data_IF_888900711141
#
_entry.id   IF_888900711141
#
_cell.length_a   1.000
_cell.length_b   1.000
_cell.length_c   1.000
_cell.angle_alpha   90.00
_cell.angle_beta   90.00
_cell.angle_gamma   90.00
#
_symmetry.space_group_name_H-M   'P 1'
#
loop_
_entity.id
_entity.type
_entity.pdbx_description
1 polymer ?
#
# COMPACT_ATOMS: atom_id res chain seq x y z
N UNK A 1 17.29 -15.30 8.25
CA UNK A 1 17.71 -15.69 6.74
C UNK A 1 17.35 -14.16 5.59
N UNK A 2 18.47 -13.64 4.86
CA UNK A 2 18.23 -12.41 3.87
C UNK A 2 17.16 -12.46 3.23
N UNK A 3 16.39 -11.86 2.94
CA UNK A 3 15.65 -11.35 2.16
C UNK A 3 15.88 -11.35 0.61
N UNK A 4 17.39 -10.95 0.26
CA UNK A 4 18.27 -11.20 -0.54
C UNK A 4 18.25 -12.76 -1.46
N UNK A 5 18.10 -13.36 -1.03
CA UNK A 5 17.79 -14.72 -0.95
C UNK A 5 17.36 -15.54 -1.61
N UNK A 6 15.85 -15.21 -1.97
CA UNK A 6 14.96 -15.52 -2.34
C UNK A 6 14.83 -15.47 -3.89
N UNK A 7 13.78 -16.12 -4.56
CA UNK A 7 14.16 -15.90 -6.27
C UNK A 7 13.43 -16.96 -7.10
N UNK A 8 12.72 -16.34 -7.96
CA UNK A 8 11.81 -17.31 -8.78
C UNK A 8 12.54 -18.78 -9.05
N UNK A 9 12.07 -19.49 -9.25
CA UNK A 9 11.96 -21.03 -9.65
C UNK A 9 11.52 -21.67 -11.10
N UNK A 10 10.34 -20.96 -11.28
CA UNK A 10 9.35 -21.58 -12.48
C UNK A 10 8.37 -20.69 -12.41
N UNK A 11 7.82 -20.15 -13.58
CA UNK A 11 6.41 -19.56 -13.66
C UNK A 11 6.19 -20.15 -14.88
N UNK A 12 4.57 -19.61 -14.63
CA UNK A 12 3.78 -20.92 -15.27
C UNK A 12 2.77 -20.41 -15.54
N UNK A 13 1.79 -20.53 -16.46
CA UNK A 13 -0.01 -19.81 -16.50
C UNK A 13 -0.58 -20.74 -15.87
N UNK A 14 -1.31 -19.67 -15.21
CA UNK A 14 -2.02 -20.28 -13.41
C UNK A 14 -3.52 -20.97 -13.99
N UNK A 15 -3.78 -21.92 -13.71
CA UNK A 15 -5.04 -22.69 -14.49
C UNK A 15 -5.84 -21.67 -13.42
N UNK A 16 -7.41 -21.33 -13.41
CA UNK A 16 -8.14 -20.78 -13.00
C UNK A 16 -8.91 -21.66 -12.08
N UNK A 17 -8.66 -22.59 -11.56
CA UNK A 17 -9.34 -23.47 -11.16
C UNK A 17 -8.79 -23.72 -9.55
N UNK A 18 -7.21 -23.36 -9.89
CA UNK A 18 -6.34 -23.52 -8.85
C UNK A 18 -5.89 -22.12 -8.15
N UNK A 19 -6.77 -20.66 -8.87
CA UNK A 19 -6.02 -19.99 -8.59
C UNK A 19 -7.14 -19.71 -6.81
N UNK A 20 -6.69 -19.13 -6.21
CA UNK A 20 -7.19 -18.46 -4.40
C UNK A 20 -7.01 -17.13 -4.25
N UNK A 21 -5.96 -16.09 -4.82
CA UNK A 21 -6.01 -15.15 -4.50
C UNK A 21 -6.42 -14.29 -5.33
N UNK A 22 -6.41 -14.29 -6.54
CA UNK A 22 -6.58 -13.91 -8.05
C UNK A 22 -7.49 -15.01 -8.47
N UNK A 23 -8.04 -13.46 -9.84
CA UNK A 23 -8.97 -14.45 -10.91
C UNK A 23 -8.75 -12.82 -11.92
N UNK A 24 -8.64 -13.13 -13.37
CA UNK A 24 -8.90 -12.73 -14.57
C UNK A 24 -10.35 -12.45 -14.89
N UNK A 25 -10.61 -11.25 -15.29
CA UNK A 25 -12.47 -10.76 -15.45
C UNK A 25 -12.45 -10.26 -17.12
N UNK A 26 -13.43 -10.61 -17.42
CA UNK A 26 -13.71 -9.86 -18.46
C UNK A 26 -14.79 -8.39 -18.53
N UNK A 27 -14.83 -7.69 -18.41
CA UNK A 27 -15.63 -6.70 -18.10
C UNK A 27 -16.43 -6.17 -19.84
N UNK A 28 -17.83 -6.23 -19.71
CA UNK A 28 -18.61 -5.54 -21.02
C UNK A 28 -18.85 -4.50 -20.15
N UNK A 29 -19.00 -3.16 -20.81
CA UNK A 29 -19.20 -1.80 -20.96
C UNK A 29 -19.04 -1.07 -22.21
N UNK A 30 -20.27 0.16 -21.89
CA UNK A 30 -20.24 0.64 -23.24
C UNK A 30 -20.11 2.21 -23.20
N UNK A 31 -18.89 2.64 -24.13
CA UNK A 31 -18.47 3.96 -23.74
C UNK A 31 -19.19 5.52 -24.12
N UNK A 32 -18.80 6.34 -23.60
CA UNK A 32 -19.12 7.76 -23.74
C UNK A 32 -19.90 7.49 -25.50
N UNK A 33 -19.63 7.50 -26.18
CA UNK A 33 -19.85 7.15 -27.81
C UNK A 33 -21.39 6.16 -27.29
N UNK A 34 -21.37 5.69 -26.76
CA UNK A 34 -22.64 4.38 -26.90
C UNK A 34 -21.96 3.09 -27.00
N UNK A 35 -20.88 2.60 -27.65
CA UNK A 35 -20.33 1.79 -28.24
C UNK A 35 -20.02 0.90 -27.17
N UNK A 36 -20.40 -0.61 -27.36
CA UNK A 36 -19.99 -2.10 -26.60
C UNK A 36 -18.82 -2.16 -26.26
N UNK A 37 -18.13 -2.31 -25.76
CA UNK A 37 -16.75 -2.88 -25.58
C UNK A 37 -16.34 -3.74 -24.30
N UNK A 38 -15.31 -4.32 -24.24
CA UNK A 38 -14.54 -4.84 -23.39
C UNK A 38 -13.19 -4.66 -23.01
N UNK A 39 -12.76 -4.86 -21.15
CA UNK A 39 -11.66 -5.00 -20.93
C UNK A 39 -11.32 -5.70 -20.02
N UNK A 40 -10.15 -6.25 -20.00
CA UNK A 40 -9.54 -7.49 -19.31
C UNK A 40 -8.80 -6.56 -18.17
N UNK A 41 -9.38 -7.71 -16.67
CA UNK A 41 -8.50 -7.19 -15.89
C UNK A 41 -8.09 -8.24 -14.20
N UNK A 42 -7.83 -8.00 -13.57
CA UNK A 42 -6.99 -9.02 -12.20
C UNK A 42 -8.10 -8.17 -11.45
N UNK A 43 -8.71 -9.44 -10.51
CA UNK A 43 -9.37 -8.84 -9.48
C UNK A 43 -8.98 -9.92 -8.15
N UNK A 44 -9.19 -9.25 -6.66
CA UNK A 44 -8.56 -10.13 -5.65
C UNK A 44 -10.19 -10.61 -5.72
N UNK A 45 -9.51 -11.77 -4.94
CA UNK A 45 -10.87 -12.82 -4.28
C UNK A 45 -11.34 -12.93 -2.49
N UNK A 46 -10.07 -12.06 -1.88
CA UNK A 46 -9.97 -11.76 -0.81
C UNK A 46 -10.27 -10.50 -0.41
N UNK A 47 -11.06 -9.66 -1.12
CA UNK A 47 -11.85 -9.18 -0.35
C UNK A 47 -12.44 -9.01 0.63
N UNK A 48 -13.17 -8.29 1.63
CA UNK A 48 -14.02 -8.91 2.81
C UNK A 48 -15.26 -7.97 2.26
N UNK A 49 -16.29 -8.87 2.52
CA UNK A 49 -18.07 -8.93 2.04
C UNK A 49 -18.06 -7.23 2.67
N UNK A 50 -17.87 -7.18 3.96
CA UNK A 50 -17.84 -6.00 5.09
C UNK A 50 -17.22 -4.57 4.22
N UNK A 51 -16.74 -5.03 3.98
CA UNK A 51 -15.53 -3.64 3.32
C UNK A 51 -15.43 -3.31 2.01
N UNK A 52 -14.98 -1.95 2.02
CA UNK A 52 -15.17 -1.42 0.28
C UNK A 52 -13.41 -1.34 0.27
N UNK A 53 -12.61 -1.46 1.10
CA UNK A 53 -11.21 -1.56 0.66
C UNK A 53 -10.43 -2.84 0.72
N UNK A 54 -9.35 -3.07 0.05
CA UNK A 54 -8.74 -4.48 0.02
C UNK A 54 -7.69 -4.38 1.56
N UNK A 55 -6.70 -3.17 1.28
CA UNK A 55 -5.92 -3.23 2.49
C UNK A 55 -5.42 -1.84 2.74
N UNK A 56 -4.69 -1.95 3.45
CA UNK A 56 -3.98 -0.42 3.86
C UNK A 56 -2.42 -0.42 3.83
N UNK A 57 -1.65 0.60 3.34
CA UNK A 57 -0.54 1.25 3.34
C UNK A 57 -0.53 1.90 4.90
N UNK A 58 0.86 1.69 4.95
CA UNK A 58 1.33 2.72 6.72
C UNK A 58 2.45 3.55 6.36
N UNK A 59 2.22 4.74 6.41
CA UNK A 59 3.11 5.58 6.68
C UNK A 59 2.93 6.30 8.12
N UNK A 60 4.01 5.51 8.85
CA UNK A 60 4.53 5.31 10.20
C UNK A 60 5.74 5.84 10.68
N UNK A 61 5.29 7.07 11.32
CA UNK A 61 5.97 8.16 11.55
C UNK A 61 7.21 8.42 12.88
N UNK A 62 8.08 8.24 13.24
CA UNK A 62 8.94 8.41 14.38
C UNK A 62 9.30 9.49 14.58
N UNK A 63 8.79 10.80 15.24
CA UNK A 63 9.18 11.87 16.02
C UNK A 63 10.59 11.60 16.73
N UNK A 64 11.36 12.39 16.04
CA UNK A 64 13.21 12.35 17.08
C UNK A 64 13.44 13.78 16.80
N UNK A 65 14.83 14.02 17.95
CA UNK A 65 15.19 15.53 17.89
C UNK A 65 15.72 15.73 16.71
N UNK A 66 16.29 14.56 15.53
CA UNK A 66 16.82 14.80 14.56
C UNK A 66 16.14 15.33 13.20
N UNK A 67 14.64 15.28 13.59
CA UNK A 67 13.54 15.11 12.70
C UNK A 67 13.02 13.69 12.75
N UNK A 68 11.78 13.96 11.95
CA UNK A 68 11.15 12.78 11.91
C UNK A 68 11.72 11.43 10.85
N UNK A 69 11.37 10.47 11.05
CA UNK A 69 11.58 9.29 10.20
C UNK A 69 10.67 8.80 9.55
N UNK A 70 10.42 7.62 9.08
CA UNK A 70 9.72 7.14 8.18
C UNK A 70 9.89 5.61 8.38
N UNK A 71 8.93 4.77 9.14
CA UNK A 71 9.57 2.95 9.11
C UNK A 71 9.13 2.98 7.51
N UNK A 72 10.31 1.89 6.92
CA UNK A 72 10.38 1.38 6.24
C UNK A 72 10.65 0.07 5.92
N UNK A 73 10.18 -1.41 4.99
CA UNK A 73 10.66 -2.50 4.81
C UNK A 73 11.34 -2.93 3.66
N UNK A 74 12.08 -3.86 3.37
CA UNK A 74 12.35 -4.73 2.67
C UNK A 74 11.76 -5.97 2.35
N UNK A 75 11.20 -6.16 1.19
CA UNK A 75 10.46 -7.51 1.29
C UNK A 75 10.44 -7.88 -0.48
N UNK A 76 10.75 -9.47 -0.42
CA UNK A 76 11.27 -9.75 -1.94
C UNK A 76 9.54 -10.82 -2.49
N UNK A 77 9.35 -9.55 -3.71
CA UNK A 77 8.07 -9.70 -4.29
C UNK A 77 8.51 -10.80 -5.41
N UNK A 78 7.78 -12.10 -5.04
CA UNK A 78 7.69 -12.75 -6.41
C UNK A 78 7.42 -12.17 -8.16
N UNK A 79 6.50 -11.75 -8.22
CA UNK A 79 6.05 -10.80 -9.57
C UNK A 79 7.21 -10.10 -9.97
N UNK A 80 8.12 -9.57 -9.91
CA UNK A 80 9.40 -8.94 -10.13
C UNK A 80 10.57 -9.30 -10.10
N UNK A 81 10.54 -10.67 -9.19
CA UNK A 81 11.89 -11.44 -9.11
C UNK A 81 13.05 -10.66 -8.63
N UNK A 82 12.56 -9.56 -7.68
CA UNK A 82 13.72 -8.72 -6.78
C UNK A 82 13.23 -8.53 -5.24
N UNK A 83 13.37 -7.84 -4.81
CA UNK A 83 13.42 -6.93 -3.13
C UNK A 83 13.08 -5.66 -3.56
N UNK A 84 11.99 -5.33 -3.12
CA UNK A 84 11.13 -4.15 -2.47
C UNK A 84 11.42 -3.25 -1.61
N UNK A 85 11.84 -1.73 -2.38
CA UNK A 85 11.33 -1.14 -0.39
C UNK A 85 9.96 -0.76 -0.67
N UNK A 86 9.43 -0.92 0.76
CA UNK A 86 8.00 -0.59 0.60
C UNK A 86 7.75 -0.17 1.99
N UNK A 87 6.49 0.72 2.28
CA UNK A 87 6.02 0.77 3.32
C UNK A 87 5.20 -0.32 4.05
N UNK A 88 5.03 -0.53 5.07
CA UNK A 88 4.14 -1.40 5.80
C UNK A 88 2.81 -1.60 5.11
N UNK A 89 2.06 -2.46 4.90
CA UNK A 89 1.09 -2.63 4.26
C UNK A 89 0.72 -4.25 4.81
N UNK A 90 -1.00 -4.09 4.72
CA UNK A 90 -1.34 -5.90 4.69
C UNK A 90 -3.01 -5.93 4.22
N UNK A 91 -3.52 -6.64 4.46
CA UNK A 91 -5.33 -6.43 3.79
C UNK A 91 -6.20 -6.29 5.17
N UNK A 92 -7.25 -6.15 4.89
CA UNK A 92 -8.04 -6.03 5.58
C UNK A 92 -8.93 -7.14 5.71
N UNK A 93 -9.18 -7.33 6.97
CA UNK A 93 -9.77 -8.92 7.90
C UNK A 93 -11.36 -8.38 7.52
N UNK A 94 -12.02 -9.41 7.77
CA UNK A 94 -13.28 -9.51 7.74
C UNK A 94 -13.93 -8.70 9.26
N UNK A 95 -14.58 -7.29 8.88
CA UNK A 95 -14.89 -6.69 9.89
C UNK A 95 -14.20 -5.61 10.75
N UNK A 96 -13.20 -5.78 10.38
CA UNK A 96 -12.04 -4.63 10.82
C UNK A 96 -11.88 -3.23 9.89
N UNK A 97 -11.95 -2.29 10.62
CA UNK A 97 -11.63 -1.15 10.10
C UNK A 97 -10.10 -0.82 8.81
N UNK A 98 -9.89 -0.29 8.45
CA UNK A 98 -8.94 0.55 7.76
C UNK A 98 -7.81 0.71 8.52
N UNK A 99 -7.99 1.37 9.41
CA UNK A 99 -7.28 2.19 10.41
C UNK A 99 -6.81 0.69 12.05
N UNK A 100 -8.13 -0.08 11.83
CA UNK A 100 -7.20 -1.19 12.88
C UNK A 100 -6.46 -1.90 12.17
N UNK A 101 -6.93 -2.15 11.36
CA UNK A 101 -5.78 -3.12 9.99
C UNK A 101 -4.60 -2.67 9.75
N UNK A 102 -3.88 -1.14 9.53
CA UNK A 102 -2.91 -0.16 9.88
C UNK A 102 -2.43 -0.74 10.81
N UNK A 103 -2.61 -0.42 12.59
CA UNK A 103 -2.20 -0.75 13.81
C UNK A 103 -1.79 -2.39 14.05
N UNK A 104 -2.62 -2.81 13.46
CA UNK A 104 -2.29 -4.45 13.26
C UNK A 104 -1.44 -5.13 13.19
N UNK A 105 -1.24 -4.74 11.55
CA UNK A 105 -0.14 -4.92 10.32
C UNK A 105 1.17 -4.07 11.05
N UNK A 106 1.28 -2.77 11.19
CA UNK A 106 2.36 -2.48 11.44
C UNK A 106 3.07 -2.79 12.94
N UNK A 107 2.41 -3.34 13.22
CA UNK A 107 2.79 -4.20 14.64
C UNK A 107 3.43 -5.39 13.94
N UNK A 108 2.60 -5.96 13.53
CA UNK A 108 3.05 -8.01 12.85
C UNK A 108 4.29 -7.51 11.96
N UNK A 109 4.05 -6.77 11.19
CA UNK A 109 5.08 -6.74 10.47
C UNK A 109 6.80 -6.14 10.96
N UNK A 110 6.64 -4.93 11.79
CA UNK A 110 7.51 -4.43 11.69
C UNK A 110 7.81 -4.15 13.68
N UNK A 111 6.62 -4.96 14.73
CA UNK A 111 7.03 -4.87 15.79
C UNK A 111 6.59 -3.52 16.99
N UNK A 112 6.15 -2.03 16.24
CA UNK A 112 5.93 -1.06 16.38
C UNK A 112 4.65 -0.60 16.73
N UNK A 113 4.59 -0.31 17.90
CA UNK A 113 2.79 0.22 18.09
C UNK A 113 2.66 1.36 18.08
N UNK A 114 1.86 2.01 17.33
CA UNK A 114 1.19 3.61 16.99
C UNK A 114 0.10 3.90 16.95
N UNK A 115 -0.10 5.07 17.39
CA UNK A 115 -1.47 5.43 16.82
C UNK A 115 -2.05 5.98 15.52
N UNK A 116 -3.02 5.77 15.23
CA UNK A 116 -3.89 7.00 13.97
C UNK A 116 -3.82 7.84 14.40
N UNK A 117 -3.06 8.99 13.19
CA UNK A 117 -2.69 10.13 13.52
C UNK A 117 -3.60 11.10 12.31
N UNK A 118 -3.81 10.17 11.05
CA UNK A 118 -4.97 10.18 10.03
C UNK A 118 -5.22 9.03 9.02
N UNK A 119 -6.46 9.47 8.34
CA UNK A 119 -6.42 8.14 7.53
C UNK A 119 -6.79 8.89 5.88
N UNK A 120 -6.24 8.51 5.01
CA UNK A 120 -6.71 9.23 3.24
C UNK A 120 -8.11 8.51 3.09
N UNK A 121 -8.41 9.26 2.54
CA UNK A 121 -9.55 8.80 1.84
C UNK A 121 -9.33 7.69 1.16
N UNK A 122 -10.08 6.77 0.24
CA UNK A 122 -9.64 5.32 -0.22
C UNK A 122 -9.30 5.59 -1.34
N UNK A 123 -8.34 4.65 -1.32
CA UNK A 123 -6.88 5.58 -2.83
C UNK A 123 -7.65 4.31 -3.38
N UNK A 124 -7.97 4.86 -4.73
CA UNK A 124 -8.80 2.97 -5.57
C UNK A 124 -7.72 2.71 -6.53
N UNK A 125 -8.43 1.31 -6.75
CA UNK A 125 -9.03 0.89 -7.94
C UNK A 125 -10.57 0.17 -7.65
N UNK A 126 -11.44 0.93 -8.32
CA UNK A 126 -12.52 -0.12 -8.39
C UNK A 126 -14.26 0.70 -8.03
N UNK A 127 -14.85 -0.17 -9.14
CA UNK A 127 -16.21 0.16 -8.90
C UNK A 127 -17.12 0.27 -7.60
N UNK A 128 -17.41 0.90 -6.62
CA UNK A 128 -18.06 0.75 -5.81
C UNK A 128 -19.64 0.04 -6.44
N UNK A 129 -19.80 -1.21 -6.31
CA UNK A 129 -21.13 -1.25 -6.45
C UNK A 129 -22.28 -1.18 -5.42
N UNK A 130 -22.50 0.38 -5.19
CA UNK A 130 -23.40 0.50 -4.96
C UNK A 130 -24.60 0.77 -5.84
N UNK A 131 -25.93 0.35 -6.33
CA UNK A 131 -26.96 0.91 -6.86
C UNK A 131 -26.79 1.83 -7.13
N UNK A 132 -26.55 2.68 -8.44
CA UNK A 132 -27.42 4.18 -8.47
C UNK A 132 -28.74 4.15 -8.85
N UNK A 133 -29.15 4.88 -7.37
CA UNK A 133 -30.54 5.20 -7.29
C UNK A 133 -30.59 5.97 -8.51
N UNK A 134 -31.82 6.00 -9.74
CA UNK A 134 -31.87 6.52 -10.53
C UNK A 134 -32.80 8.03 -10.34
N UNK A 135 -31.40 8.89 -9.48
CA UNK A 135 -32.05 10.12 -9.23
C UNK A 135 -30.55 11.20 -8.72
N UNK A 136 -30.57 12.28 -10.18
CA UNK A 136 -29.54 13.04 -9.57
C UNK A 136 -29.45 13.89 -8.40
N UNK A 137 -28.77 13.56 -7.13
CA UNK A 137 -28.95 14.15 -6.33
C UNK A 137 -27.77 14.40 -5.91
N UNK A 138 -26.72 15.57 -5.62
CA UNK A 138 -25.18 16.18 -5.86
C UNK A 138 -24.99 15.29 -4.50
N UNK A 139 -24.01 14.57 -4.99
CA UNK A 139 -23.34 14.16 -3.24
C UNK A 139 -22.31 15.01 -3.53
N UNK A 140 -21.76 15.44 -2.10
CA UNK A 140 -20.78 16.52 -1.90
C UNK A 140 -20.33 15.41 -0.50
N UNK A 141 -19.25 14.43 -1.16
CA UNK A 141 -18.18 13.38 -0.35
C UNK A 141 -17.57 12.58 -1.95
N UNK A 142 -16.45 12.98 -2.21
CA UNK A 142 -15.78 12.85 -2.97
C UNK A 142 -14.63 11.53 -1.99
N UNK A 143 -14.93 10.88 -2.24
CA UNK A 143 -14.62 9.40 -1.35
C UNK A 143 -13.24 9.44 -2.50
N UNK A 144 -11.75 9.77 -2.91
CA UNK A 144 -11.09 9.09 -3.76
C UNK A 144 -9.74 8.74 -3.29
N UNK A 145 -10.02 7.24 -4.28
CA UNK A 145 -8.78 6.49 -3.76
C UNK A 145 -8.07 5.92 -5.03
N UNK A 146 -6.56 6.14 -4.84
CA UNK A 146 -5.66 5.43 -5.37
C UNK A 146 -5.37 4.17 -6.12
N UNK A 147 -5.33 3.78 -6.93
CA UNK A 147 -4.55 2.36 -7.13
C UNK A 147 -2.93 3.00 -7.86
N UNK A 148 -2.06 1.84 -7.72
CA UNK A 148 -0.79 1.53 -8.47
C UNK A 148 -1.34 1.21 -10.07
N UNK A 149 -2.25 0.46 -10.29
CA UNK A 149 -2.40 0.04 -12.05
C UNK A 149 -4.37 -0.18 -11.87
N UNK A 150 -4.79 1.09 -12.38
CA UNK A 150 -6.25 0.65 -12.38
C UNK A 150 -7.01 0.55 -14.18
N UNK A 151 -5.64 0.71 -14.45
CA UNK A 151 -6.11 -0.33 -16.14
C UNK A 151 -5.83 -2.02 -15.99
N UNK A 152 -5.17 -2.78 -14.95
CA UNK A 152 -4.94 -3.71 -14.60
C UNK A 152 -5.66 -4.38 -13.93
N UNK A 153 -5.90 -3.62 -12.72
CA UNK A 153 -6.71 -4.30 -12.43
C UNK A 153 -7.32 -3.55 -10.99
N UNK A 154 -8.65 -4.14 -9.99
CA UNK A 154 -9.70 -3.21 -9.35
C UNK A 154 -8.92 -3.38 -7.96
N UNK A 155 -7.95 -3.54 -7.53
CA UNK A 155 -7.34 -3.25 -5.72
C UNK A 155 -7.25 -2.23 -5.47
N UNK A 156 -7.61 -2.14 -4.34
CA UNK A 156 -8.21 -0.53 -3.34
C UNK A 156 -6.93 -0.46 -2.46
N UNK A 157 -6.51 0.54 -1.59
CA UNK A 157 -5.93 0.50 -0.22
C UNK A 157 -6.48 1.88 0.46
N UNK A 158 -6.24 2.14 1.78
CA UNK A 158 -6.36 3.53 2.15
C UNK A 158 -4.76 3.68 2.70
N UNK A 159 -4.10 5.02 2.77
CA UNK A 159 -3.11 5.15 3.30
C UNK A 159 -3.43 5.71 4.56
N UNK A 160 -2.66 5.18 5.93
CA UNK A 160 -2.78 5.37 7.11
C UNK A 160 -1.58 5.85 7.51
N UNK A 161 -2.01 7.25 8.01
CA UNK A 161 -0.72 7.22 8.82
C UNK A 161 -0.41 7.61 9.81
N UNK A 162 0.30 7.05 10.60
CA UNK A 162 0.70 6.55 12.77
C UNK A 162 2.03 6.99 12.89
N UNK A 163 1.74 7.62 13.91
CA UNK A 163 2.93 8.19 14.87
C UNK A 163 3.23 7.02 15.85
N UNK A 164 4.25 6.78 15.91
CA UNK A 164 5.31 5.72 16.70
C UNK A 164 5.83 6.78 17.68
N UNK A 165 5.20 6.58 19.17
CA UNK A 165 5.54 7.20 20.70
C UNK A 165 6.93 6.30 20.88
N UNK A 166 8.31 6.86 20.72
CA UNK A 166 9.79 6.33 21.44
C UNK A 166 9.95 6.16 22.70
N UNK A 167 8.77 6.96 23.80
CA UNK A 167 8.68 6.86 24.88
C UNK A 167 8.24 5.69 25.58
N UNK A 168 7.50 4.84 25.00
CA UNK A 168 6.86 3.41 25.03
C UNK A 168 7.69 2.60 25.03
N UNK A 169 7.96 2.01 26.34
CA UNK A 169 9.09 0.84 26.54
C UNK A 169 8.83 -0.52 25.18
N UNK A 170 7.53 -0.42 24.83
CA UNK A 170 7.47 -1.60 23.35
C UNK A 170 7.65 -1.23 21.98
N UNK A 171 8.07 0.19 21.86
CA UNK A 171 8.87 0.66 20.91
C UNK A 171 10.23 0.89 21.15
N UNK A 172 10.70 0.33 22.35
CA UNK A 172 12.50 0.34 22.74
C UNK A 172 12.89 -0.98 21.93
N UNK A 173 12.33 -1.85 21.51
CA UNK A 173 13.02 -2.64 20.89
C UNK A 173 11.46 -4.02 20.63
N UNK A 174 11.32 -3.19 19.23
CA UNK A 174 10.33 -3.53 18.56
C UNK A 174 10.26 -5.09 18.27
N UNK A 175 9.79 -6.45 18.54
CA UNK A 175 9.68 -7.41 17.58
C UNK A 175 8.35 -7.49 16.83
N UNK A 176 8.78 -7.82 15.40
CA UNK A 176 7.74 -8.00 14.36
C UNK A 176 7.58 -9.83 14.75
N UNK A 177 6.29 -10.02 14.58
CA UNK A 177 5.38 -11.19 14.57
C UNK A 177 4.96 -11.64 13.13
N UNK A 178 5.82 -12.23 11.96
CA UNK A 178 5.45 -12.68 11.07
C UNK A 178 5.03 -13.52 10.69
N UNK A 179 4.44 -13.67 9.58
CA UNK A 179 4.30 -15.15 9.44
C UNK A 179 4.99 -16.23 8.84
N UNK A 180 4.27 -17.63 8.55
CA UNK A 180 5.80 -18.07 8.16
C UNK A 180 6.39 -18.18 7.33
N UNK A 181 5.46 -17.57 6.05
CA UNK A 181 6.10 -17.44 4.98
C UNK A 181 6.09 -15.46 4.40
N UNK A 182 6.53 -15.05 5.83
CA UNK A 182 7.14 -13.39 5.23
C UNK A 182 8.43 -13.43 6.10
N UNK A 183 8.74 -12.84 4.89
CA UNK A 183 10.02 -11.93 5.57
C UNK A 183 11.04 -10.74 4.74
N UNK A 184 10.62 -10.13 6.09
CA UNK A 184 10.75 -8.43 6.07
C UNK A 184 11.74 -8.37 6.59
N UNK A 185 12.90 -7.39 6.42
CA UNK A 185 13.69 -6.50 7.31
C UNK A 185 13.20 -5.11 7.35
N UNK A 186 12.89 -4.47 8.54
CA UNK A 186 12.48 -3.37 8.96
C UNK A 186 13.33 -2.58 9.06
N UNK A 187 13.46 -1.44 8.70
CA UNK A 187 14.30 -0.25 8.57
C UNK A 187 13.79 0.91 8.67
N UNK A 188 14.55 2.23 9.46
CA UNK A 188 14.17 3.39 9.42
C UNK A 188 14.94 4.63 8.88
N UNK A 189 14.35 5.66 8.12
CA UNK A 189 14.90 6.74 7.66
C UNK A 189 14.36 7.82 7.59
N UNK A 190 15.14 8.81 7.77
CA UNK A 190 15.04 10.34 8.09
C UNK A 190 13.83 10.79 6.81
N UNK A 191 12.64 10.89 6.59
CA UNK A 191 12.13 11.57 5.72
C UNK A 191 12.71 12.28 4.77
N UNK A 192 13.27 13.24 4.88
CA UNK A 192 14.30 14.75 4.32
C UNK A 192 15.38 13.74 3.41
N UNK A 193 15.35 12.50 3.53
CA UNK A 193 16.80 11.90 2.71
C UNK A 193 15.84 10.69 2.10
N UNK A 194 14.61 10.62 1.85
CA UNK A 194 13.79 9.52 1.51
C UNK A 194 14.00 9.42 -0.27
N UNK A 195 14.11 10.41 -0.89
CA UNK A 195 14.23 11.16 -2.50
C UNK A 195 15.46 10.52 -2.91
N UNK A 196 16.29 11.02 -2.31
CA UNK A 196 18.02 10.69 -2.45
C UNK A 196 18.11 9.06 -2.36
N UNK A 197 17.60 8.41 -1.10
CA UNK A 197 17.64 7.06 -0.64
C UNK A 197 16.90 6.51 -2.03
N UNK A 198 15.84 6.79 -2.59
CA UNK A 198 14.96 6.19 -3.50
C UNK A 198 16.18 6.05 -4.48
N UNK A 199 16.75 6.79 -5.03
CA UNK A 199 17.68 7.22 -6.47
C UNK A 199 18.97 5.76 -5.74
N UNK A 200 19.24 5.91 -4.51
CA UNK A 200 20.54 4.80 -4.38
C UNK A 200 20.57 3.71 -4.22
N UNK A 201 18.87 3.39 -3.72
CA UNK A 201 18.10 1.92 -3.79
C UNK A 201 18.01 1.48 -5.17
N UNK A 202 17.13 2.38 -6.03
CA UNK A 202 17.34 1.84 -7.31
C UNK A 202 18.40 1.41 -7.83
N UNK A 203 19.57 2.05 -8.05
CA UNK A 203 20.98 1.90 -8.75
C UNK A 203 21.63 0.73 -7.80
N UNK A 204 21.32 0.06 -6.83
CA UNK A 204 21.60 -1.07 -6.14
C UNK A 204 20.85 -2.10 -6.29
N UNK A 205 19.77 -2.31 -7.03
CA UNK A 205 19.05 -3.24 -8.16
C UNK A 205 18.33 -3.11 -7.21
N UNK A 206 17.49 -2.47 -5.74
CA UNK A 206 16.28 -2.94 -5.62
C UNK A 206 15.18 -1.70 -6.23
N UNK A 207 13.60 -2.83 -5.90
CA UNK A 207 12.57 -2.00 -6.61
C UNK A 207 12.14 -1.11 -5.39
N UNK A 208 11.42 0.09 -6.18
CA UNK A 208 10.48 1.16 -5.33
C UNK A 208 9.04 1.00 -5.10
N UNK A 209 8.57 0.47 -3.98
CA UNK A 209 6.85 0.47 -4.46
C UNK A 209 6.77 2.15 -4.68
N UNK A 210 5.80 2.38 -5.79
CA UNK A 210 5.12 2.99 -6.02
C UNK A 210 4.32 4.25 -5.33
N UNK A 211 4.20 3.86 -3.57
CA UNK A 211 3.83 4.65 -2.28
C UNK A 211 4.85 5.45 -2.07
N UNK A 212 6.25 4.25 -1.84
CA UNK A 212 6.91 5.21 -1.58
C UNK A 212 7.57 6.20 -2.56
N UNK A 213 7.77 5.74 -3.57
CA UNK A 213 8.64 6.94 -4.93
C UNK A 213 7.68 7.60 -4.61
N UNK A 214 6.43 7.48 -4.94
CA UNK A 214 5.34 8.78 -4.87
C UNK A 214 5.49 9.94 -3.71
N UNK A 215 5.74 9.31 -2.39
CA UNK A 215 5.77 10.27 -1.60
C UNK A 215 6.64 10.99 -1.24
N UNK A 216 8.32 10.20 -1.90
CA UNK A 216 9.36 10.95 -2.03
C UNK A 216 9.84 11.85 -2.88
N UNK A 217 9.26 11.90 -4.23
CA UNK A 217 9.05 12.95 -5.40
C UNK A 217 7.81 13.75 -4.41
N UNK A 218 6.98 13.63 -3.96
CA UNK A 218 6.21 14.95 -3.59
C UNK A 218 6.87 15.70 -2.71
N UNK A 219 7.94 15.11 -1.57
CA UNK A 219 8.41 15.82 -0.75
C UNK A 219 9.47 16.54 -1.40
N UNK A 220 10.50 16.13 -2.40
CA UNK A 220 11.30 16.65 -3.17
C UNK A 220 10.73 18.15 -4.00
N UNK A 221 9.28 17.81 -4.20
CA UNK A 221 8.54 18.38 -5.42
C UNK A 221 8.69 20.19 -4.02
N UNK A 222 8.12 19.72 -3.26
CA UNK A 222 7.57 20.81 -2.30
C UNK A 222 8.59 21.26 -1.38
N UNK A 223 10.02 20.63 -1.32
CA UNK A 223 11.38 21.23 -1.32
C UNK A 223 12.32 22.41 -2.02
N UNK A 224 12.02 22.00 -3.41
CA UNK A 224 12.49 22.22 -4.68
C UNK A 224 12.15 23.68 -4.72
N UNK A 225 10.22 23.64 -5.06
CA UNK A 225 9.80 24.43 -5.24
C UNK A 225 9.44 25.72 -4.13
N UNK A 226 9.44 25.38 -2.84
CA UNK A 226 9.43 26.01 -1.97
C UNK A 226 8.67 26.68 -1.22
N UNK A 227 7.24 25.14 -1.54
CA UNK A 227 5.93 25.35 -1.34
C UNK A 227 5.32 25.66 0.43
N UNK A 228 6.27 25.45 0.99
CA UNK A 228 5.61 25.86 2.23
C UNK A 228 6.93 26.76 3.27
N UNK A 229 7.91 27.31 2.36
CA UNK A 229 8.61 28.67 3.19
C UNK A 229 7.37 29.56 3.14
N UNK A 230 7.58 30.25 4.05
CA UNK A 230 6.63 31.69 4.53
C UNK A 230 8.10 32.64 4.69
#
# INVERSE_FOLDING_TARGET
>A
MSVNSAKVLKTEPLDPAQAKWTKLVLSTYRDPRGKVRSWEHAERVTRPKSSTVDGVGIVAIIEKESGPEIVLQKQYRPPLDTVVIEVPAGLVDEGESAEDAAVRELKEETGYIGVVSESTPVMFNGNSILPRPSCFTMRTSTEHAQSPDPGFCNTNLKMVHVTIDMTKPENQHPAPQLEENEFIDVFTLPIKELYTACKKWEAEGYAIDARVGTLAEGIECARTLNLFSK
#
